data_IF_152012267508
#
_entry.id   IF_152012267508
#
_cell.length_a   1.000
_cell.length_b   1.000
_cell.length_c   1.000
_cell.angle_alpha   90.00
_cell.angle_beta   90.00
_cell.angle_gamma   90.00
#
_symmetry.space_group_name_H-M   'P 1'
#
loop_
_entity.id
_entity.type
_entity.pdbx_description
1 polymer ?
#
# COMPACT_ATOMS: atom_id res chain seq x y z
N UNK A 1 12.29 14.34 25.54
CA UNK A 1 12.45 14.12 23.80
C UNK A 1 13.26 13.31 23.16
N UNK A 2 14.38 12.63 23.99
CA UNK A 2 14.78 11.62 22.77
C UNK A 2 14.43 10.34 22.67
N UNK A 3 13.38 9.96 23.09
CA UNK A 3 12.35 8.69 23.19
C UNK A 3 11.76 8.41 21.46
N UNK A 4 11.45 9.85 20.62
CA UNK A 4 10.65 10.12 19.21
C UNK A 4 11.40 9.24 18.50
N UNK A 5 12.94 9.37 18.98
CA UNK A 5 14.39 9.32 17.76
C UNK A 5 14.31 7.41 17.57
N UNK A 6 13.92 6.76 18.45
CA UNK A 6 14.12 5.25 18.43
C UNK A 6 13.00 4.52 17.69
N UNK A 7 11.78 5.09 16.81
CA UNK A 7 10.89 4.24 16.53
C UNK A 7 10.88 5.01 15.06
N UNK A 8 11.84 4.89 13.58
CA UNK A 8 11.68 5.38 12.49
C UNK A 8 10.26 4.78 11.82
N UNK A 9 9.71 3.72 12.06
CA UNK A 9 8.25 3.88 11.17
C UNK A 9 7.46 4.37 11.98
N UNK A 10 7.35 4.92 13.10
CA UNK A 10 6.59 5.47 13.82
C UNK A 10 6.29 6.92 13.63
N UNK A 11 7.04 8.06 13.29
CA UNK A 11 7.26 9.26 13.09
C UNK A 11 7.21 9.50 11.80
N UNK A 12 7.47 9.44 10.53
CA UNK A 12 7.61 9.50 9.98
C UNK A 12 6.45 9.10 8.20
N UNK A 13 5.86 10.25 8.00
CA UNK A 13 4.98 10.32 6.82
C UNK A 13 5.37 9.94 5.65
N UNK A 14 5.52 8.58 4.68
CA UNK A 14 6.09 8.37 3.89
C UNK A 14 4.89 8.36 2.69
N UNK A 15 5.59 8.73 1.72
CA UNK A 15 4.74 8.18 0.02
C UNK A 15 5.76 7.55 -0.93
N UNK A 16 5.83 5.97 -0.76
CA UNK A 16 6.53 5.37 -2.08
C UNK A 16 5.39 5.39 -2.91
N UNK A 17 6.19 5.27 -4.33
CA UNK A 17 5.49 5.05 -5.49
C UNK A 17 6.58 3.51 -5.81
N UNK A 18 5.71 3.13 -5.97
CA UNK A 18 6.25 1.77 -7.01
C UNK A 18 5.80 1.70 -7.96
N UNK A 19 6.86 1.28 -9.30
CA UNK A 19 5.83 1.03 -10.70
C UNK A 19 6.09 -0.15 -11.85
N UNK A 20 5.45 -1.24 -11.47
CA UNK A 20 5.81 -2.10 -12.14
C UNK A 20 5.44 -2.05 -13.20
N UNK A 21 5.70 -2.89 -14.63
CA UNK A 21 5.45 -2.93 -15.98
C UNK A 21 5.63 -5.33 -16.17
N UNK A 22 4.89 -5.35 -16.28
CA UNK A 22 4.13 -6.60 -16.98
C UNK A 22 4.30 -6.40 -18.23
N UNK A 23 4.73 -8.10 -18.70
CA UNK A 23 4.27 -7.96 -20.14
C UNK A 23 4.11 -9.76 -20.33
N UNK A 24 3.21 -10.03 -21.96
CA UNK A 24 3.84 -11.12 -22.01
C UNK A 24 2.15 -12.20 -21.09
N UNK A 25 1.35 -10.84 -21.25
CA UNK A 25 -0.02 -11.52 -20.44
C UNK A 25 -1.08 -11.98 -21.59
N UNK A 26 -1.36 -13.20 -21.64
CA UNK A 26 -2.23 -13.42 -22.69
C UNK A 26 -2.30 -14.29 -23.65
N UNK A 27 -3.05 -14.34 -24.71
CA UNK A 27 -3.03 -14.95 -25.71
C UNK A 27 -2.25 -13.65 -26.79
N UNK A 28 -2.55 -12.40 -26.50
CA UNK A 28 -1.88 -11.33 -27.40
C UNK A 28 -1.17 -11.10 -26.99
N UNK A 29 -0.24 -11.48 -25.94
CA UNK A 29 1.03 -10.98 -25.83
C UNK A 29 0.87 -9.30 -25.24
N UNK A 30 0.08 -9.31 -24.24
CA UNK A 30 -0.46 -7.91 -23.76
C UNK A 30 0.65 -7.22 -22.11
N UNK A 31 0.80 -6.24 -22.49
CA UNK A 31 1.54 -5.52 -21.60
C UNK A 31 0.36 -4.63 -20.50
N UNK A 32 0.94 -4.57 -19.17
CA UNK A 32 0.55 -4.02 -18.33
C UNK A 32 1.26 -2.95 -17.52
N UNK A 33 1.16 -1.87 -16.90
CA UNK A 33 1.69 -1.10 -16.41
C UNK A 33 0.92 -1.06 -15.22
N UNK A 34 1.67 -0.77 -13.88
CA UNK A 34 0.87 -0.90 -12.90
C UNK A 34 1.60 0.49 -11.55
N UNK A 35 0.86 1.45 -11.34
CA UNK A 35 1.74 1.98 -10.45
C UNK A 35 1.07 1.94 -9.04
N UNK A 36 2.08 1.72 -7.72
CA UNK A 36 1.33 1.90 -6.29
C UNK A 36 1.54 2.60 -5.97
N UNK A 37 0.65 3.73 -5.09
CA UNK A 37 0.95 4.63 -4.87
C UNK A 37 0.67 4.26 -3.04
N UNK A 38 1.74 4.75 -2.47
CA UNK A 38 1.23 3.82 -0.92
C UNK A 38 1.38 4.78 -0.04
N UNK A 39 0.97 5.58 0.50
CA UNK A 39 0.99 6.67 1.33
C UNK A 39 0.95 5.84 3.05
N UNK A 40 1.88 6.28 3.93
CA UNK A 40 2.04 5.50 4.94
C UNK A 40 1.93 6.74 6.14
N UNK A 41 1.00 6.53 6.81
CA UNK A 41 0.87 7.97 7.61
C UNK A 41 0.21 7.32 9.06
N UNK A 42 1.06 7.35 10.49
CA UNK A 42 1.71 7.07 11.40
C UNK A 42 0.29 8.43 12.17
N UNK A 43 -0.62 8.05 13.58
CA UNK A 43 -1.04 8.80 14.03
C UNK A 43 -1.20 8.33 15.00
N UNK A 44 -0.69 9.20 16.66
CA UNK A 44 -0.79 9.43 17.69
C UNK A 44 -2.38 8.79 18.28
N UNK A 45 -2.25 7.71 19.04
CA UNK A 45 -3.50 7.00 19.69
C UNK A 45 -3.62 7.66 21.19
N UNK A 46 -2.40 7.70 21.80
CA UNK A 46 -2.53 7.98 22.87
C UNK A 46 -0.62 8.28 22.95
N UNK A 47 -0.70 8.24 24.74
CA UNK A 47 0.92 8.49 24.80
C UNK A 47 2.36 7.03 24.98
N UNK A 48 1.50 6.15 24.60
CA UNK A 48 2.28 5.01 24.51
C UNK A 48 1.89 3.83 22.87
N UNK A 49 0.75 4.46 21.98
CA UNK A 49 0.57 3.57 21.04
C UNK A 49 0.41 4.69 20.02
N UNK A 50 0.66 4.42 18.72
CA UNK A 50 0.72 4.62 17.37
C UNK A 50 -0.27 3.46 16.67
N UNK A 51 -1.31 4.17 15.49
CA UNK A 51 -2.37 3.43 14.82
C UNK A 51 -1.83 3.89 13.21
N UNK A 52 -0.72 2.84 12.58
CA UNK A 52 -0.04 3.44 10.69
C UNK A 52 -0.94 3.30 10.34
N UNK A 53 -2.03 4.10 9.91
CA UNK A 53 -2.44 3.50 8.51
C UNK A 53 -1.82 3.47 7.34
N UNK A 54 -1.68 2.43 6.20
CA UNK A 54 -0.81 2.05 5.03
C UNK A 54 -2.03 1.70 4.08
N UNK A 55 -1.97 2.68 3.17
CA UNK A 55 -2.51 2.48 2.27
C UNK A 55 -2.12 2.13 0.54
N UNK A 56 -2.59 1.00 -0.03
CA UNK A 56 -2.03 0.88 -1.43
C UNK A 56 -3.20 1.19 -2.86
N UNK A 57 -2.75 2.14 -3.28
CA UNK A 57 -3.62 2.53 -4.36
C UNK A 57 -2.99 2.12 -5.49
N UNK A 58 -3.28 1.45 -6.36
CA UNK A 58 -2.67 1.02 -7.66
C UNK A 58 -3.44 1.26 -8.64
N UNK A 59 -2.47 2.11 -9.70
CA UNK A 59 -3.13 2.86 -11.30
C UNK A 59 -2.96 1.86 -11.86
N UNK A 60 -3.70 1.45 -12.71
CA UNK A 60 -3.41 0.17 -13.92
C UNK A 60 -3.65 0.95 -15.23
N UNK A 61 -3.03 0.72 -16.16
CA UNK A 61 -3.57 0.71 -17.10
C UNK A 61 -2.68 -0.72 -18.06
N UNK A 62 -3.40 -1.59 -19.24
CA UNK A 62 -3.60 -2.82 -19.06
C UNK A 62 -3.66 -3.21 -20.98
N UNK A 63 -2.96 -3.54 -21.46
CA UNK A 63 -3.27 -3.92 -22.94
C UNK A 63 -4.63 -5.07 -22.79
N UNK A 64 -5.46 -5.09 -23.76
CA UNK A 64 -5.88 -6.54 -23.72
C UNK A 64 -5.39 -7.43 -24.25
N UNK A 65 -5.67 -8.47 -23.26
CA UNK A 65 -4.94 -10.02 -22.85
C UNK A 65 -5.35 -10.53 -23.49
N UNK A 66 -6.18 -10.78 -24.78
CA UNK A 66 -7.02 -11.40 -25.67
C UNK A 66 -7.23 -10.51 -26.95
N UNK A 67 -7.21 -11.26 -28.09
CA UNK A 67 -7.39 -11.05 -29.70
C UNK A 67 -8.49 -10.24 -29.67
N UNK A 68 -8.87 -8.71 -29.86
CA UNK A 68 -10.44 -8.58 -29.77
C UNK A 68 -11.08 -7.71 -28.64
N UNK A 69 -10.30 -8.16 -27.56
CA UNK A 69 -10.85 -7.11 -26.27
C UNK A 69 -10.43 -5.63 -26.48
N UNK A 70 -10.47 -5.18 -25.37
CA UNK A 70 -10.41 -4.02 -25.31
C UNK A 70 -9.16 -3.58 -24.47
N UNK A 71 -8.85 -2.35 -24.10
CA UNK A 71 -7.37 -2.11 -23.25
C UNK A 71 -8.39 -1.21 -22.38
N UNK A 72 -7.50 -1.28 -21.30
CA UNK A 72 -8.24 -1.63 -19.73
C UNK A 72 -7.29 -0.44 -18.92
N UNK A 73 -8.22 0.90 -18.41
CA UNK A 73 -7.08 1.90 -17.32
C UNK A 73 -7.95 2.18 -16.73
N UNK A 74 -7.47 2.29 -15.15
CA UNK A 74 -8.35 2.76 -13.66
C UNK A 74 -7.63 2.72 -12.92
N UNK A 75 -8.41 2.73 -11.99
CA UNK A 75 -8.01 2.16 -10.44
C UNK A 75 -8.61 0.51 -9.99
N UNK A 76 -7.36 -0.01 -9.62
CA UNK A 76 -7.74 -1.13 -8.63
C UNK A 76 -8.18 -1.36 -7.52
N UNK A 77 -8.35 -2.36 -6.93
CA UNK A 77 -8.57 -2.63 -5.65
C UNK A 77 -7.92 -2.46 -4.69
N UNK A 78 -8.25 -1.16 -3.30
CA UNK A 78 -7.67 -0.63 -2.85
C UNK A 78 -7.12 -1.10 -1.49
N UNK A 79 -5.94 -2.05 -0.88
CA UNK A 79 -5.45 -2.38 0.25
C UNK A 79 -5.65 -1.56 1.34
N UNK A 80 -6.18 -1.49 2.36
CA UNK A 80 -5.83 -0.39 3.63
C UNK A 80 -5.91 -1.45 4.78
N UNK A 81 -4.08 -1.42 5.14
CA UNK A 81 -3.57 -1.81 6.70
C UNK A 81 -3.63 -0.64 7.87
N UNK A 82 -4.54 -1.22 8.42
CA UNK A 82 -4.07 -0.38 9.97
C UNK A 82 -3.50 -1.09 11.19
N UNK A 83 -2.20 -0.76 11.45
CA UNK A 83 -1.27 -1.40 12.37
C UNK A 83 -0.76 -0.27 13.60
N UNK A 84 -1.81 -0.99 14.37
CA UNK A 84 -1.71 -0.80 16.01
C UNK A 84 0.01 -1.08 16.74
N UNK A 85 0.69 -0.01 16.91
CA UNK A 85 2.19 -0.17 17.52
C UNK A 85 3.02 0.60 18.80
N UNK A 86 3.08 0.10 19.68
CA UNK A 86 3.95 0.83 20.76
C UNK A 86 4.70 1.91 20.34
N UNK A 87 4.92 2.71 20.80
CA UNK A 87 5.67 4.11 20.51
C UNK A 87 7.00 4.14 21.34
N UNK A 88 7.24 3.49 22.88
CA UNK A 88 8.93 2.45 22.86
C UNK A 88 9.08 0.89 22.08
N UNK A 89 9.87 0.94 21.92
CA UNK A 89 10.49 -0.54 21.62
C UNK A 89 10.05 -1.12 22.89
N UNK A 90 10.44 -2.91 22.94
CA UNK A 90 10.33 -3.57 24.23
C UNK A 90 11.53 -3.51 25.08
N UNK A 91 12.17 -4.25 25.93
CA UNK A 91 13.10 -4.19 26.53
C UNK A 91 13.96 -4.47 25.91
N UNK A 92 13.93 -5.49 24.82
CA UNK A 92 14.55 -6.43 23.98
C UNK A 92 15.09 -5.51 22.58
N UNK A 93 14.77 -4.01 22.89
CA UNK A 93 14.83 -3.57 21.59
C UNK A 93 13.84 -3.99 20.39
N UNK A 94 13.05 -4.64 20.42
CA UNK A 94 11.77 -4.85 19.72
C UNK A 94 10.88 -4.05 19.14
N UNK A 95 10.56 -3.49 17.93
CA UNK A 95 9.12 -2.94 17.97
C UNK A 95 8.33 -3.75 17.29
N UNK A 96 6.73 -3.66 17.13
CA UNK A 96 6.11 -4.77 16.67
C UNK A 96 4.68 -3.82 16.56
N UNK A 97 3.75 -4.76 15.62
CA UNK A 97 2.68 -4.01 14.96
C UNK A 97 2.01 -5.15 15.03
N UNK A 98 0.32 -4.70 15.05
CA UNK A 98 -0.45 -5.16 15.06
C UNK A 98 -2.08 -5.22 14.15
N UNK A 99 -2.87 -5.81 13.34
CA UNK A 99 -3.97 -5.03 13.31
C UNK A 99 -4.75 -5.62 11.51
N UNK A 100 -5.89 -5.20 11.45
CA UNK A 100 -6.36 -5.69 10.20
C UNK A 100 -5.74 -5.11 8.95
N UNK A 101 -6.23 -6.08 7.61
CA UNK A 101 -6.13 -5.55 6.32
C UNK A 101 -7.39 -5.98 5.73
N UNK A 102 -7.76 -4.79 4.82
CA UNK A 102 -9.10 -5.01 4.27
C UNK A 102 -8.73 -4.36 2.57
N UNK A 103 -9.19 -5.63 1.78
CA UNK A 103 -9.12 -5.42 0.44
C UNK A 103 -10.53 -4.85 0.37
N UNK A 104 -10.11 -3.39 -0.32
CA UNK A 104 -11.82 -2.51 -0.72
C UNK A 104 -12.28 -2.98 -2.33
N UNK A 105 -13.34 -3.03 -2.72
CA UNK A 105 -13.62 -3.48 -3.60
C UNK A 105 -14.10 -2.10 -4.53
N UNK A 106 -12.91 -1.45 -4.72
CA UNK A 106 -12.37 0.05 -5.26
C UNK A 106 -12.53 0.54 -6.74
N UNK A 107 -12.10 -0.79 -7.36
CA UNK A 107 -11.99 -0.88 -8.87
C UNK A 107 -12.92 -0.19 -9.62
N UNK A 108 -12.16 0.31 -10.47
CA UNK A 108 -12.98 0.94 -11.40
C UNK A 108 -13.40 -0.01 -12.95
N UNK A 109 -14.91 0.28 -13.48
CA UNK A 109 -15.56 -0.60 -14.19
C UNK A 109 -14.28 -0.59 -15.01
N UNK A 110 -13.84 0.12 -15.70
CA UNK A 110 -12.69 0.13 -16.75
C UNK A 110 -11.50 -0.66 -16.20
N UNK A 111 -11.30 -1.24 -14.95
CA UNK A 111 -9.58 -1.86 -14.92
C UNK A 111 -10.11 -2.99 -14.67
#
# INVERSE_FOLDING_TARGET
MAKQLQNPIAALISLPLQYNWDTGIGTADADRSTLNVQPVIPFDLNTDWNLISRTIVPLIDADASVAGGDDHSGVGDVVQSLFFSPKAPTAGGWIWGVGPVFLLPTASDSA
#
